data_IF_328807349626
#
_entry.id   IF_328807349626
#
_cell.length_a   1.000
_cell.length_b   1.000
_cell.length_c   1.000
_cell.angle_alpha   90.00
_cell.angle_beta   90.00
_cell.angle_gamma   90.00
#
_symmetry.space_group_name_H-M   'P 1'
#
loop_
_entity.id
_entity.type
_entity.pdbx_description
1 polymer ?
#
# COMPACT_ATOMS: atom_id res chain seq x y z
N UNK A 1 15.12 40.64 45.21
CA UNK A 1 15.69 39.33 45.75
C UNK A 1 15.64 38.48 44.73
N UNK A 2 16.53 37.64 43.95
CA UNK A 2 16.49 36.99 42.97
C UNK A 2 15.56 35.81 43.23
N UNK A 3 15.07 35.42 41.79
CA UNK A 3 14.45 34.06 41.92
C UNK A 3 15.23 32.90 40.59
N UNK A 4 15.77 32.34 41.40
CA UNK A 4 16.59 31.29 40.48
C UNK A 4 15.86 29.53 40.74
N UNK A 5 15.30 29.33 40.16
CA UNK A 5 14.93 28.19 39.66
C UNK A 5 15.56 27.03 39.27
N UNK A 6 16.60 26.41 39.92
CA UNK A 6 17.44 25.25 39.60
C UNK A 6 16.18 24.39 38.81
N UNK A 7 16.17 23.96 37.40
CA UNK A 7 16.13 23.22 37.17
C UNK A 7 17.01 21.85 36.91
N UNK A 8 16.89 20.77 37.76
CA UNK A 8 17.79 20.03 37.95
C UNK A 8 17.83 19.27 37.09
N UNK A 9 18.99 18.65 36.38
CA UNK A 9 18.92 18.12 35.16
C UNK A 9 18.94 16.76 34.93
N UNK A 10 18.03 16.00 33.96
CA UNK A 10 17.51 14.50 34.53
C UNK A 10 18.62 13.68 34.29
N UNK A 11 18.20 12.42 35.72
CA UNK A 11 19.04 11.89 36.18
C UNK A 11 18.89 10.68 35.04
N UNK A 12 20.04 9.80 34.98
CA UNK A 12 19.78 8.65 34.37
C UNK A 12 18.66 7.76 34.21
N UNK A 13 18.00 7.05 35.35
CA UNK A 13 16.92 6.81 35.36
C UNK A 13 15.74 7.64 35.24
N UNK A 14 15.84 8.75 34.92
CA UNK A 14 14.52 9.58 34.13
C UNK A 14 15.17 9.30 32.43
N UNK A 15 16.31 9.78 31.77
CA UNK A 15 16.65 9.23 30.73
C UNK A 15 15.63 7.59 30.34
N UNK A 16 15.77 6.53 31.12
CA UNK A 16 15.83 5.41 30.61
C UNK A 16 14.37 5.24 30.64
N UNK A 17 13.56 5.66 31.05
CA UNK A 17 11.74 5.96 31.43
C UNK A 17 11.54 7.09 30.41
N UNK A 18 12.36 7.79 29.75
CA UNK A 18 12.12 8.67 28.68
C UNK A 18 11.96 8.02 27.22
N UNK A 19 13.16 6.90 27.92
CA UNK A 19 13.84 5.94 26.22
C UNK A 19 12.61 4.92 25.99
N UNK A 20 12.25 4.43 27.43
CA UNK A 20 11.01 3.11 27.59
C UNK A 20 9.89 3.78 26.39
N UNK A 21 9.18 5.23 27.38
CA UNK A 21 8.28 6.02 26.86
C UNK A 21 7.94 6.17 25.03
N UNK A 22 9.01 6.84 24.86
CA UNK A 22 9.39 6.51 23.77
C UNK A 22 9.50 5.10 22.79
N UNK A 23 9.60 4.43 23.18
CA UNK A 23 9.79 3.06 22.56
C UNK A 23 8.72 2.37 22.32
N UNK A 24 7.77 2.76 23.67
CA UNK A 24 6.57 2.38 23.70
C UNK A 24 5.88 3.46 22.87
N UNK A 25 5.91 4.35 22.78
CA UNK A 25 4.74 4.84 21.91
C UNK A 25 5.43 4.59 20.54
N UNK A 26 6.16 4.59 19.97
CA UNK A 26 6.55 4.01 19.01
C UNK A 26 5.97 2.56 18.45
N UNK A 27 5.90 1.60 19.10
CA UNK A 27 5.31 0.09 19.25
C UNK A 27 3.73 0.46 18.99
N UNK A 28 3.42 0.94 19.96
CA UNK A 28 1.79 1.47 19.87
C UNK A 28 1.69 2.44 18.71
N UNK A 29 1.89 3.32 18.15
CA UNK A 29 1.91 3.91 16.65
C UNK A 29 1.98 2.82 15.45
N UNK A 30 2.93 2.19 15.53
CA UNK A 30 3.05 1.21 14.67
C UNK A 30 1.83 0.10 14.61
N UNK A 31 1.44 -0.54 16.10
CA UNK A 31 0.24 -1.25 15.49
C UNK A 31 -0.51 -0.64 15.03
N UNK A 32 -1.17 0.47 15.32
CA UNK A 32 -2.61 1.11 15.11
C UNK A 32 -2.18 1.42 13.69
N UNK A 33 -1.21 2.05 13.06
CA UNK A 33 -1.20 1.80 11.74
C UNK A 33 -1.61 0.76 10.99
N UNK A 34 -0.70 -0.29 11.54
CA UNK A 34 -1.14 -1.65 10.64
C UNK A 34 -2.71 -2.40 10.79
N UNK A 35 -3.06 -1.96 11.87
CA UNK A 35 -4.56 -2.37 12.46
C UNK A 35 -5.24 -1.35 11.06
N UNK A 36 -5.41 -0.38 11.54
CA UNK A 36 -6.06 0.54 10.40
C UNK A 36 -5.91 -0.15 9.05
N UNK A 37 -4.76 -0.18 8.63
CA UNK A 37 -4.21 -0.82 7.00
C UNK A 37 -5.10 -2.07 6.93
N UNK A 38 -4.99 -3.23 7.62
CA UNK A 38 -5.92 -3.97 7.67
C UNK A 38 -7.17 -4.01 7.58
N UNK A 39 -8.22 -2.79 8.37
CA UNK A 39 -9.32 -2.32 8.35
C UNK A 39 -9.65 -2.12 6.74
N UNK A 40 -8.48 -0.93 5.95
CA UNK A 40 -8.62 -0.47 4.80
C UNK A 40 -9.19 -1.39 4.00
N UNK A 41 -7.47 -2.54 3.90
CA UNK A 41 -7.79 -3.67 3.13
C UNK A 41 -9.26 -4.66 3.40
N UNK A 42 -9.36 -5.15 3.80
CA UNK A 42 -10.59 -5.56 4.45
C UNK A 42 -11.93 -4.63 3.99
N UNK A 43 -12.05 -3.95 3.76
CA UNK A 43 -13.52 -2.74 3.07
C UNK A 43 -13.47 -2.48 1.83
N UNK A 44 -12.10 -2.52 1.00
CA UNK A 44 -12.06 -2.75 -0.64
C UNK A 44 -12.86 -4.04 -0.81
N UNK A 45 -12.68 -5.28 -0.21
CA UNK A 45 -12.84 -6.50 -0.55
C UNK A 45 -12.63 -7.01 -1.87
N UNK A 46 -11.22 -6.46 -2.21
CA UNK A 46 -10.81 -6.70 -3.46
C UNK A 46 -9.76 -8.13 -2.71
N UNK A 47 -9.23 -8.98 -4.10
CA UNK A 47 -8.81 -9.92 -3.62
C UNK A 47 -7.35 -10.18 -3.29
N UNK A 48 -6.85 -10.60 -2.72
CA UNK A 48 -5.63 -10.40 -2.06
C UNK A 48 -4.80 -11.44 -2.80
N UNK A 49 -4.75 -11.35 -4.30
CA UNK A 49 -3.79 -11.63 -5.37
C UNK A 49 -2.41 -11.14 -5.43
N UNK A 50 -1.25 -12.37 -5.07
CA UNK A 50 -0.10 -11.54 -5.32
C UNK A 50 0.39 -11.47 -6.80
N UNK A 51 1.19 -10.33 -6.94
CA UNK A 51 1.16 -10.26 -8.27
C UNK A 51 1.69 -10.97 -9.47
N UNK A 52 3.08 -12.11 -9.00
CA UNK A 52 3.19 -13.12 -9.95
C UNK A 52 1.85 -14.27 -10.21
N UNK A 53 0.72 -14.21 -9.61
CA UNK A 53 -0.17 -15.12 -9.98
C UNK A 53 -1.09 -14.25 -10.38
N UNK A 54 -1.62 -12.70 -10.85
CA UNK A 54 -2.10 -12.24 -11.20
C UNK A 54 -1.59 -11.72 -12.44
N UNK A 55 -0.29 -11.87 -12.87
CA UNK A 55 0.56 -12.01 -14.22
C UNK A 55 -0.04 -13.55 -14.89
N UNK A 56 0.31 -14.34 -14.41
CA UNK A 56 -0.45 -16.02 -14.74
C UNK A 56 -1.55 -15.65 -15.02
N UNK A 57 -2.12 -14.89 -14.48
CA UNK A 57 -3.76 -15.63 -14.53
C UNK A 57 -4.30 -14.04 -15.77
N UNK A 58 -3.52 -13.02 -16.04
CA UNK A 58 -3.53 -12.38 -16.76
C UNK A 58 -3.40 -12.48 -18.10
N UNK A 59 -2.30 -13.22 -18.00
CA UNK A 59 -1.24 -14.61 -19.29
C UNK A 59 -2.31 -15.31 -20.17
N UNK A 60 -3.40 -15.75 -19.03
CA UNK A 60 -4.30 -16.87 -19.63
C UNK A 60 -5.80 -16.73 -19.90
N UNK A 61 -6.26 -15.01 -19.15
CA UNK A 61 -7.53 -14.40 -19.68
C UNK A 61 -7.40 -13.35 -20.35
N UNK A 62 -6.47 -12.65 -21.05
CA UNK A 62 -5.83 -11.65 -21.58
C UNK A 62 -6.59 -10.62 -20.92
N UNK A 63 -7.27 -10.35 -19.67
CA UNK A 63 -7.12 -9.22 -18.60
C UNK A 63 -5.90 -8.57 -18.58
N UNK A 64 -6.37 -7.23 -18.13
CA UNK A 64 -5.04 -6.70 -17.89
C UNK A 64 -4.61 -7.04 -16.01
N UNK A 65 -3.36 -6.86 -15.59
CA UNK A 65 -3.64 -6.44 -14.30
C UNK A 65 -3.47 -4.86 -13.51
N UNK A 66 -4.26 -4.48 -12.68
CA UNK A 66 -4.52 -3.89 -11.88
C UNK A 66 -3.43 -3.85 -10.59
N UNK A 67 -2.12 -3.44 -10.93
CA UNK A 67 -1.24 -3.19 -9.55
C UNK A 67 -1.24 -2.07 -8.87
N UNK A 68 -1.84 -2.42 -7.35
CA UNK A 68 -1.76 -1.54 -6.21
C UNK A 68 -0.62 -1.60 -5.20
N UNK A 69 0.62 -0.87 -5.90
CA UNK A 69 1.71 -0.31 -4.80
C UNK A 69 1.27 0.19 -3.67
N UNK A 70 1.53 -0.49 -2.50
CA UNK A 70 1.45 -0.14 -1.15
C UNK A 70 2.62 -0.18 0.08
N UNK A 71 1.49 0.35 0.93
CA UNK A 71 2.56 0.30 2.51
C UNK A 71 0.87 0.34 3.75
N UNK A 72 1.31 -1.05 4.30
CA UNK A 72 0.25 -1.17 5.50
C UNK A 72 0.05 0.23 6.34
N UNK A 73 1.22 0.89 6.45
CA UNK A 73 1.12 1.97 7.41
C UNK A 73 0.81 3.09 6.28
N UNK A 74 0.40 3.69 5.59
CA UNK A 74 0.56 4.37 4.39
C UNK A 74 -0.75 4.78 4.93
N UNK A 75 -1.11 6.05 4.82
CA UNK A 75 -2.35 7.08 5.74
C UNK A 75 -3.36 6.87 3.93
N UNK A 76 -2.17 8.13 3.18
CA UNK A 76 -3.14 7.90 1.95
C UNK A 76 -3.79 6.55 1.00
N UNK A 77 -3.13 5.35 1.16
CA UNK A 77 -3.30 4.25 0.80
C UNK A 77 -4.54 3.45 1.28
N UNK A 78 -4.72 3.78 2.48
CA UNK A 78 -5.70 3.14 3.11
C UNK A 78 -7.13 4.05 2.94
N UNK A 79 -6.81 5.45 2.22
CA UNK A 79 -8.06 6.64 1.76
C UNK A 79 -8.33 5.57 0.62
N UNK A 80 -7.15 5.38 -0.24
CA UNK A 80 -7.52 5.07 -1.47
C UNK A 80 -8.15 3.64 -1.17
N UNK A 81 -7.95 2.82 -0.59
CA UNK A 81 -8.70 1.38 0.07
C UNK A 81 -10.37 1.62 0.46
N UNK A 82 -10.40 2.62 1.15
CA UNK A 82 -11.42 2.57 1.95
C UNK A 82 -12.77 3.55 0.83
N UNK A 83 -12.30 4.56 0.28
CA UNK A 83 -12.96 5.74 -0.28
C UNK A 83 -13.32 5.13 -1.67
N UNK A 84 -11.94 4.72 -2.50
CA UNK A 84 -12.15 4.99 -3.64
C UNK A 84 -12.54 3.16 -4.39
N UNK A 85 -11.47 2.56 -3.54
CA UNK A 85 -11.41 0.79 -4.13
C UNK A 85 -12.71 0.12 -3.63
N UNK A 86 -13.18 0.89 -2.51
CA UNK A 86 -14.52 -0.02 -1.82
C UNK A 86 -15.92 0.78 -2.10
N UNK A 87 -16.12 1.53 -3.53
CA UNK A 87 -16.84 1.90 -4.04
C UNK A 87 -17.02 0.98 -4.72
N UNK A 88 -18.65 0.76 -4.61
CA UNK A 88 -19.13 -0.38 -5.54
C UNK A 88 -19.30 -0.29 -6.90
N UNK A 89 -19.19 0.92 -7.62
CA UNK A 89 -18.94 1.13 -9.10
C UNK A 89 -17.30 0.40 -9.25
N UNK A 90 -16.39 0.82 -8.33
CA UNK A 90 -15.45 0.79 -8.90
C UNK A 90 -14.90 -0.43 -8.39
N UNK A 91 -15.23 -0.96 -7.84
CA UNK A 91 -15.17 -2.51 -7.38
C UNK A 91 -15.45 -3.56 -8.37
N UNK A 92 -16.83 -3.20 -9.04
CA UNK A 92 -17.59 -4.10 -9.80
C UNK A 92 -16.45 -3.58 -11.04
N UNK A 93 -16.19 -2.88 -11.47
CA UNK A 93 -15.53 -2.67 -12.69
C UNK A 93 -14.04 -3.20 -12.53
N UNK A 94 -13.62 -3.00 -11.33
CA UNK A 94 -11.72 -3.62 -11.30
C UNK A 94 -12.13 -5.20 -11.22
N UNK A 95 -13.06 -5.96 -10.84
CA UNK A 95 -13.63 -7.32 -10.41
C UNK A 95 -13.92 -8.05 -12.13
N UNK A 96 -14.34 -6.87 -12.59
CA UNK A 96 -15.17 -7.59 -13.85
C UNK A 96 -13.88 -7.45 -14.81
N UNK A 97 -13.35 -6.64 -14.77
CA UNK A 97 -12.15 -6.26 -16.27
C UNK A 97 -10.61 -6.58 -16.22
N UNK A 98 -10.01 -6.49 -14.61
CA UNK A 98 -8.75 -6.77 -14.46
C UNK A 98 -8.35 -7.56 -13.15
N UNK A 99 -7.35 -8.55 -13.23
CA UNK A 99 -6.88 -8.88 -12.62
C UNK A 99 -6.12 -7.69 -11.23
N UNK A 100 -6.91 -8.03 -10.06
CA UNK A 100 -5.72 -7.13 -9.16
C UNK A 100 -5.31 -7.75 -8.19
N UNK A 101 -3.91 -7.07 -8.30
CA UNK A 101 -2.95 -7.26 -7.38
C UNK A 101 -2.85 -6.18 -6.33
N UNK A 102 -2.30 -6.09 -5.05
CA UNK A 102 -2.02 -5.12 -3.79
C UNK A 102 -0.48 -5.84 -3.57
N UNK A 103 0.52 -5.28 -3.70
CA UNK A 103 2.24 -5.32 -3.61
C UNK A 103 1.91 -4.02 -2.51
N UNK A 104 2.91 -5.25 -0.67
CA UNK A 104 3.30 -4.21 0.42
C UNK A 104 4.61 -4.67 0.34
N UNK A 105 4.87 -2.99 0.05
CA UNK A 105 6.45 -2.43 0.59
C UNK A 105 7.10 -3.15 1.99
N UNK A 106 6.61 -3.45 2.78
CA UNK A 106 7.19 -4.12 3.45
C UNK A 106 7.23 -5.98 3.87
N UNK A 107 6.41 -6.30 2.69
CA UNK A 107 6.26 -7.70 2.71
C UNK A 107 8.06 -7.98 1.73
N UNK A 108 8.63 -8.57 2.77
CA UNK A 108 10.26 -8.95 2.47
C UNK A 108 10.27 -9.93 2.62
N UNK A 109 9.11 -11.30 2.92
CA UNK A 109 8.99 -12.55 3.20
C UNK A 109 8.42 -13.00 2.22
N UNK A 110 8.91 -14.28 1.19
CA UNK A 110 8.10 -15.01 0.67
C UNK A 110 7.69 -15.83 1.59
N UNK A 111 6.70 -16.76 1.39
CA UNK A 111 5.96 -17.54 2.55
C UNK A 111 7.63 -19.10 2.84
N UNK A 112 7.78 -19.40 3.61
CA UNK A 112 9.30 -19.64 4.22
C UNK A 112 9.62 -21.43 2.73
N UNK A 113 8.55 -21.74 2.20
CA UNK A 113 8.77 -22.53 1.86
C UNK A 113 8.81 -22.14 0.04
N UNK A 114 9.18 -20.85 -0.42
CA UNK A 114 8.91 -20.88 -1.47
C UNK A 114 10.72 -19.58 -2.16
N UNK A 115 11.21 -20.52 -2.24
CA UNK A 115 12.42 -20.25 -2.10
C UNK A 115 13.37 -19.47 -3.49
N UNK A 116 12.50 -19.64 -4.51
CA UNK A 116 12.52 -18.97 -5.50
C UNK A 116 11.34 -18.10 -6.55
N UNK A 117 10.32 -17.44 -5.63
CA UNK A 117 9.64 -16.75 -6.00
C UNK A 117 9.62 -15.10 -5.72
N UNK A 118 9.93 -14.39 -6.38
CA UNK A 118 10.23 -13.04 -5.93
C UNK A 118 9.12 -11.98 -4.83
N UNK A 119 9.82 -11.87 -3.98
CA UNK A 119 9.49 -10.41 -3.15
C UNK A 119 8.20 -9.50 -3.87
N UNK A 120 7.43 -8.80 -3.16
CA UNK A 120 6.87 -7.78 -3.48
C UNK A 120 7.64 -6.31 -3.33
N UNK A 121 9.00 -6.66 -2.74
CA UNK A 121 10.12 -5.88 -3.26
C UNK A 121 10.81 -5.54 -4.47
N UNK A 122 11.05 -6.83 -4.64
CA UNK A 122 11.60 -6.88 -6.19
C UNK A 122 10.19 -5.58 -7.35
N UNK A 123 9.25 -6.39 -7.53
CA UNK A 123 8.70 -5.29 -7.94
C UNK A 123 8.44 -4.13 -7.83
N UNK A 124 8.49 -3.45 -6.57
CA UNK A 124 8.70 -2.30 -6.69
C UNK A 124 10.30 -1.18 -7.76
N UNK A 125 11.30 -2.22 -7.06
CA UNK A 125 12.29 -1.91 -8.00
C UNK A 125 12.17 -2.06 -9.59
N UNK A 126 11.37 -3.48 -9.81
CA UNK A 126 11.63 -3.27 -11.23
C UNK A 126 10.66 -2.40 -12.09
N UNK A 127 9.43 -1.73 -11.59
CA UNK A 127 9.02 -0.69 -12.00
C UNK A 127 9.29 1.00 -11.58
N UNK A 128 10.54 0.76 -10.82
CA UNK A 128 10.96 2.16 -10.46
C UNK A 128 10.19 2.62 -9.10
N UNK A 129 9.02 1.96 -8.72
CA UNK A 129 8.01 2.46 -7.74
C UNK A 129 8.79 2.97 -6.87
N UNK A 130 8.72 4.49 -6.24
CA UNK A 130 9.53 5.14 -4.89
C UNK A 130 8.48 6.03 -4.15
N UNK A 131 7.08 5.91 -4.63
CA UNK A 131 5.92 6.51 -3.32
C UNK A 131 5.02 5.66 -3.93
N UNK A 132 3.77 5.52 -2.65
CA UNK A 132 2.36 5.39 -2.45
C UNK A 132 1.38 5.98 -2.20
N UNK A 133 0.29 6.02 -2.92
CA UNK A 133 -0.01 4.58 -3.41
C UNK A 133 0.30 4.53 -4.47
N UNK A 134 0.90 4.15 -5.54
CA UNK A 134 1.41 3.83 -7.17
C UNK A 134 0.10 2.74 -7.57
N UNK A 135 -0.65 3.34 -8.60
CA UNK A 135 -1.70 1.70 -9.06
C UNK A 135 -1.00 1.97 -10.81
N UNK A 136 -0.35 0.64 -10.98
CA UNK A 136 -0.31 0.55 -12.62
C UNK A 136 -1.05 -0.45 -13.29
N UNK A 137 -1.35 -0.30 -14.50
CA UNK A 137 -2.53 -0.48 -15.32
C UNK A 137 -1.10 -1.54 -16.27
N UNK A 138 -1.25 -2.70 -16.22
CA UNK A 138 -0.17 -4.09 -17.08
C UNK A 138 -0.76 -4.86 -17.95
N UNK A 139 -0.44 -4.28 -19.30
CA UNK A 139 -1.37 -5.47 -20.48
C UNK A 139 -0.20 -5.48 -21.29
N UNK A 140 0.03 -7.18 -21.20
CA UNK A 140 1.62 -7.71 -21.65
C UNK A 140 2.58 -6.91 -21.44
N UNK A 141 3.43 -6.24 -22.39
CA UNK A 141 4.75 -5.56 -22.03
C UNK A 141 4.01 -4.19 -21.93
N UNK A 142 3.02 -3.61 -22.18
CA UNK A 142 2.03 -1.90 -21.84
C UNK A 142 2.32 -1.69 -20.38
N UNK A 143 2.64 -0.88 -19.53
CA UNK A 143 2.73 -0.05 -18.43
C UNK A 143 2.27 1.23 -18.15
N UNK A 144 0.80 1.65 -18.02
CA UNK A 144 0.27 2.33 -17.64
C UNK A 144 0.32 2.91 -16.13
N UNK A 145 0.66 3.82 -15.16
CA UNK A 145 0.33 4.75 -14.20
C UNK A 145 -0.91 5.24 -14.20
N UNK A 146 -1.64 5.19 -13.65
CA UNK A 146 -2.89 5.95 -13.16
C UNK A 146 -1.97 7.44 -12.25
N UNK A 147 -2.75 8.15 -12.58
CA UNK A 147 -2.85 9.60 -12.31
C UNK A 147 -3.39 9.24 -10.56
N UNK A 148 -2.54 9.91 -9.20
CA UNK A 148 -3.33 10.40 -8.01
C UNK A 148 -4.10 11.20 -7.63
N UNK A 149 -5.83 10.17 -7.87
CA UNK A 149 -6.86 10.94 -7.14
C UNK A 149 -7.44 9.84 -6.36
N UNK A 150 -8.24 10.35 -5.63
CA UNK A 150 -9.45 10.30 -4.21
C UNK A 150 -11.14 10.21 -5.21
N UNK A 151 -11.26 10.74 -6.11
CA UNK A 151 -12.08 11.32 -6.39
C UNK A 151 -12.78 9.78 -7.63
N UNK A 152 -13.86 9.77 -7.42
CA UNK A 152 -14.22 8.08 -7.79
C UNK A 152 -14.30 8.25 -9.25
N UNK A 153 -15.21 8.94 -9.76
CA UNK A 153 -15.24 9.60 -11.50
C UNK A 153 -13.72 9.81 -12.18
N UNK A 154 -13.09 10.26 -11.67
CA UNK A 154 -11.66 10.71 -12.21
C UNK A 154 -11.26 9.16 -12.32
N UNK A 155 -11.13 8.01 -11.15
CA UNK A 155 -10.71 6.81 -10.78
C UNK A 155 -11.29 6.16 -11.92
N UNK A 156 -12.38 6.36 -11.98
CA UNK A 156 -13.20 5.11 -13.48
C UNK A 156 -13.07 5.55 -14.52
N UNK A 157 -12.93 6.85 -15.11
CA UNK A 157 -12.74 7.06 -16.50
C UNK A 157 -11.22 7.04 -16.51
N UNK A 158 -10.14 6.92 -15.71
CA UNK A 158 -9.04 6.25 -16.10
C UNK A 158 -8.94 4.75 -16.08
N UNK A 159 -9.92 3.87 -15.58
CA UNK A 159 -9.80 2.50 -15.59
C UNK A 159 -10.26 2.69 -16.56
N UNK A 160 -11.58 3.01 -17.42
CA UNK A 160 -12.02 2.80 -18.70
C UNK A 160 -11.61 3.38 -19.68
N UNK A 161 -10.53 4.59 -19.68
CA UNK A 161 -9.50 4.58 -20.90
C UNK A 161 -8.85 3.79 -21.24
N UNK A 162 -9.29 2.70 -22.12
CA UNK A 162 -8.49 1.46 -22.52
C UNK A 162 -7.13 2.39 -23.88
N UNK A 163 -6.08 2.64 -22.93
CA UNK A 163 -4.91 2.86 -24.33
C UNK A 163 -4.98 4.12 -25.05
N UNK A 164 -4.41 5.36 -24.16
CA UNK A 164 -3.91 6.39 -25.07
C UNK A 164 -2.74 7.08 -24.09
N UNK A 165 -1.30 6.26 -24.03
CA UNK A 165 -0.32 6.61 -23.96
C UNK A 165 0.48 6.67 -24.84
N UNK A 166 0.93 7.57 -25.97
CA UNK A 166 1.71 8.05 -26.66
C UNK A 166 3.29 7.39 -26.42
#
# INVERSE_FOLDING_TARGET
MNNQSFASKPGWQQLLVFLLLIGLFFIIERQIQVYLGKQAIAASALPSTNFSAAVTLSRQSGKPVLANFSAIWCGACRRLERNVLANAKVHQHIMANYHYARLEYENDRPPANAANRKSDRDWFDQFGVRGFPTLLVIDGDHVRQLAPTFRIEEFLAQLETRGVGK
#
